data_IF_660194612698
#
_entry.id   IF_660194612698
#
_cell.length_a   1.000
_cell.length_b   1.000
_cell.length_c   1.000
_cell.angle_alpha   90.00
_cell.angle_beta   90.00
_cell.angle_gamma   90.00
#
_symmetry.space_group_name_H-M   'P 1'
#
loop_
_entity.id
_entity.type
_entity.pdbx_description
1 polymer ?
#
# COMPACT_ATOMS: atom_id res chain seq x y z
N UNK A 1 -36.78 22.52 22.20
CA UNK A 1 -36.14 20.67 22.35
C UNK A 1 -36.17 20.53 23.57
N UNK A 2 -37.00 19.90 24.29
CA UNK A 2 -36.67 19.20 25.33
C UNK A 2 -35.74 18.91 26.03
N UNK A 3 -34.83 19.33 27.08
CA UNK A 3 -33.51 19.06 27.41
C UNK A 3 -33.90 17.20 27.86
N UNK A 4 -32.80 16.49 27.03
CA UNK A 4 -33.13 15.11 28.19
C UNK A 4 -32.41 14.82 29.37
N UNK A 5 -33.25 14.28 29.69
CA UNK A 5 -32.84 13.89 31.52
C UNK A 5 -31.42 13.35 31.78
N UNK A 6 -30.52 13.47 32.84
CA UNK A 6 -29.71 12.95 33.44
C UNK A 6 -29.84 11.81 33.52
N UNK A 7 -28.92 10.69 33.18
CA UNK A 7 -28.98 9.15 33.50
C UNK A 7 -28.30 8.73 34.45
N UNK A 8 -28.72 7.18 35.17
CA UNK A 8 -27.88 6.88 36.36
C UNK A 8 -27.02 5.95 34.69
N UNK A 9 -25.19 5.63 35.07
CA UNK A 9 -24.46 5.37 34.33
C UNK A 9 -24.44 4.03 33.44
N UNK A 10 -25.38 3.29 34.07
CA UNK A 10 -25.92 1.47 33.49
C UNK A 10 -26.47 1.63 32.36
N UNK A 11 -27.65 2.87 32.97
CA UNK A 11 -28.42 3.12 31.20
C UNK A 11 -27.82 3.94 30.72
N UNK A 12 -26.75 4.88 30.64
CA UNK A 12 -26.22 5.39 29.33
C UNK A 12 -25.24 4.47 28.65
N UNK A 13 -24.91 3.73 29.80
CA UNK A 13 -23.96 2.84 28.67
C UNK A 13 -24.67 1.83 28.19
N UNK A 14 -25.74 1.05 27.97
CA UNK A 14 -26.84 0.77 27.30
C UNK A 14 -27.25 1.32 25.90
N UNK A 15 -27.47 2.73 26.33
CA UNK A 15 -27.34 3.39 24.94
C UNK A 15 -26.13 3.59 24.59
N UNK A 16 -24.96 3.76 24.66
CA UNK A 16 -23.56 3.78 24.07
C UNK A 16 -23.87 2.49 23.71
N UNK A 17 -23.92 1.04 24.19
CA UNK A 17 -24.01 0.02 23.44
C UNK A 17 -24.30 -0.04 22.23
N UNK A 18 -25.53 0.40 22.52
CA UNK A 18 -26.58 0.72 21.26
C UNK A 18 -26.15 1.23 19.85
N UNK A 19 -25.19 2.86 20.23
CA UNK A 19 -25.00 3.70 19.55
C UNK A 19 -23.60 2.98 18.70
N UNK A 20 -22.90 2.01 19.64
CA UNK A 20 -21.60 1.46 19.20
C UNK A 20 -22.15 0.40 18.03
N UNK A 21 -23.29 -0.42 18.50
CA UNK A 21 -23.33 -1.10 17.51
C UNK A 21 -24.03 -0.64 15.50
N UNK A 22 -24.96 0.48 16.18
CA UNK A 22 -25.25 1.20 14.95
C UNK A 22 -23.67 1.88 14.04
N UNK A 23 -22.87 2.58 14.75
CA UNK A 23 -21.48 2.86 14.39
C UNK A 23 -20.34 1.46 13.35
N UNK A 24 -20.54 0.15 14.17
CA UNK A 24 -20.00 -0.59 13.40
C UNK A 24 -21.10 -0.82 12.10
N UNK A 25 -22.03 -1.39 12.35
CA UNK A 25 -23.02 -0.83 11.01
C UNK A 25 -22.70 0.05 10.17
N UNK A 26 -22.42 1.21 10.38
CA UNK A 26 -22.17 1.91 9.31
C UNK A 26 -20.76 1.81 8.39
N UNK A 27 -19.73 1.26 9.74
CA UNK A 27 -18.23 0.98 9.10
C UNK A 27 -18.02 -0.04 8.19
N UNK A 28 -18.99 -1.00 8.66
CA UNK A 28 -19.32 -2.45 8.10
C UNK A 28 -19.66 -2.32 6.11
N UNK A 29 -20.97 -1.03 6.38
CA UNK A 29 -21.89 -0.58 5.13
C UNK A 29 -20.77 -0.02 4.08
N UNK A 30 -19.64 1.32 4.64
CA UNK A 30 -18.89 2.46 4.39
C UNK A 30 -17.98 1.05 3.60
N UNK A 31 -17.14 0.25 4.61
CA UNK A 31 -15.66 -0.45 3.81
C UNK A 31 -16.20 -1.14 2.90
N UNK A 32 -17.61 -1.84 2.76
CA UNK A 32 -18.28 -2.70 1.50
C UNK A 32 -18.44 -1.83 0.58
N UNK A 33 -19.17 -0.83 -0.07
CA UNK A 33 -19.39 -0.07 -0.42
C UNK A 33 -17.90 0.59 -1.29
N UNK A 34 -17.07 0.93 -0.58
CA UNK A 34 -15.33 1.07 -0.81
C UNK A 34 -14.55 -0.41 -1.54
N UNK A 35 -14.78 -1.47 -1.00
CA UNK A 35 -14.20 -2.71 -1.75
C UNK A 35 -14.67 -3.22 -2.99
N UNK A 36 -16.33 -2.79 -3.17
CA UNK A 36 -17.30 -2.67 -4.57
C UNK A 36 -16.47 -1.64 -5.62
N UNK A 37 -16.40 -0.68 -4.90
CA UNK A 37 -16.20 0.07 -5.86
C UNK A 37 -14.76 0.22 -6.27
N UNK A 38 -13.94 -0.12 -5.48
CA UNK A 38 -12.35 -0.99 -5.99
C UNK A 38 -12.51 -2.18 -6.78
N UNK A 39 -13.24 -3.11 -6.57
CA UNK A 39 -13.12 -4.42 -7.33
C UNK A 39 -13.72 -3.66 -8.62
N UNK A 40 -14.50 -2.99 -8.62
CA UNK A 40 -15.26 -2.64 -10.25
C UNK A 40 -14.42 -1.85 -10.98
N UNK A 41 -13.76 -1.12 -10.36
CA UNK A 41 -12.60 -0.16 -11.05
C UNK A 41 -11.52 -1.08 -11.81
N UNK A 42 -10.90 -1.97 -10.20
CA UNK A 42 -10.16 -3.32 -11.48
C UNK A 42 -10.62 -3.86 -12.43
N UNK A 43 -11.72 -4.08 -12.51
CA UNK A 43 -12.17 -4.80 -13.61
C UNK A 43 -12.72 -3.72 -14.57
N UNK A 44 -13.21 -2.92 -14.73
CA UNK A 44 -13.30 -1.76 -15.73
C UNK A 44 -12.24 -1.41 -16.48
N UNK A 45 -10.75 -1.72 -15.57
CA UNK A 45 -9.72 -0.72 -16.35
C UNK A 45 -9.17 -2.53 -16.79
N UNK A 46 -9.03 -3.39 -16.77
CA UNK A 46 -8.91 -4.57 -17.33
C UNK A 46 -9.74 -4.55 -18.38
N UNK A 47 -11.21 -4.70 -18.14
CA UNK A 47 -11.99 -4.80 -19.29
C UNK A 47 -11.83 -4.00 -20.82
N UNK A 48 -11.39 -2.54 -20.42
CA UNK A 48 -11.12 -1.51 -21.09
C UNK A 48 -9.83 -1.69 -21.99
N UNK A 49 -8.81 -2.09 -21.49
CA UNK A 49 -7.37 -2.56 -22.13
C UNK A 49 -6.64 -3.70 -21.04
N UNK A 50 -6.60 -4.70 -21.64
CA UNK A 50 -6.06 -6.02 -20.76
C UNK A 50 -4.88 -5.83 -20.44
N UNK A 51 -4.32 -5.62 -21.88
CA UNK A 51 -2.56 -5.34 -22.22
C UNK A 51 -1.88 -3.94 -21.13
N UNK A 52 -2.94 -2.38 -21.22
CA UNK A 52 -2.35 -1.98 -20.56
C UNK A 52 -2.31 -2.04 -18.91
N UNK A 53 -3.52 -2.73 -18.58
CA UNK A 53 -4.18 -2.85 -17.24
C UNK A 53 -2.78 -3.72 -16.70
N UNK A 54 -2.13 -5.04 -17.73
CA UNK A 54 -1.06 -5.95 -17.41
C UNK A 54 0.24 -5.37 -17.05
N UNK A 55 0.23 -4.57 -18.01
CA UNK A 55 2.11 -3.38 -18.10
C UNK A 55 1.91 -2.73 -16.77
N UNK A 56 0.53 -2.14 -16.47
CA UNK A 56 0.27 -1.09 -15.06
C UNK A 56 1.15 -1.54 -13.73
N UNK A 57 -0.25 -2.53 -13.49
CA UNK A 57 -0.04 -3.53 -12.65
C UNK A 57 0.92 -4.46 -12.29
N UNK A 58 0.64 -5.94 -13.20
CA UNK A 58 1.96 -6.70 -13.62
C UNK A 58 3.17 -6.45 -14.57
N UNK A 59 4.31 -5.87 -13.95
CA UNK A 59 5.66 -5.49 -14.98
C UNK A 59 5.71 -6.71 -15.49
N UNK A 60 6.16 -6.75 -16.33
CA UNK A 60 7.26 -8.12 -17.05
C UNK A 60 5.65 -9.57 -17.38
N UNK A 61 4.53 -9.11 -16.80
CA UNK A 61 3.71 -10.46 -17.05
C UNK A 61 2.67 -10.04 -18.16
N UNK A 62 2.39 -11.18 -18.88
CA UNK A 62 1.76 -11.04 -20.41
C UNK A 62 -0.30 -10.96 -19.47
N UNK A 63 -1.31 -10.47 -20.43
CA UNK A 63 -2.73 -10.78 -19.97
C UNK A 63 -3.27 -12.10 -19.15
N UNK A 64 -2.71 -13.03 -19.68
CA UNK A 64 -2.82 -14.50 -19.88
C UNK A 64 -2.05 -15.12 -18.54
N UNK A 65 -0.96 -14.51 -17.79
CA UNK A 65 -0.23 -14.46 -16.53
C UNK A 65 -1.92 -15.11 -15.61
N UNK A 66 -1.04 -16.21 -14.98
CA UNK A 66 -1.76 -16.61 -13.99
C UNK A 66 -1.65 -15.43 -12.73
N UNK A 67 -1.25 -14.27 -12.48
CA UNK A 67 -1.20 -13.41 -11.74
C UNK A 67 -2.44 -12.13 -11.61
N UNK A 68 -2.29 -11.76 -13.29
CA UNK A 68 -3.42 -11.12 -13.90
C UNK A 68 -4.81 -12.03 -13.88
N UNK A 69 -4.94 -13.32 -14.62
CA UNK A 69 -6.17 -13.79 -14.56
C UNK A 69 -6.91 -13.75 -12.69
N UNK A 70 -5.96 -14.33 -12.56
CA UNK A 70 -6.36 -15.11 -10.94
C UNK A 70 -7.09 -13.61 -10.20
N UNK A 71 -6.68 -12.43 -10.48
CA UNK A 71 -6.69 -11.08 -9.62
C UNK A 71 -7.98 -10.81 -10.13
N UNK A 72 -8.19 -10.78 -11.58
CA UNK A 72 -9.73 -10.20 -12.43
C UNK A 72 -10.95 -10.81 -11.91
N UNK A 73 -10.34 -12.29 -12.15
CA UNK A 73 -11.33 -13.20 -11.52
C UNK A 73 -12.13 -13.00 -9.72
N UNK A 74 -10.99 -13.22 -8.89
CA UNK A 74 -11.42 -12.60 -7.65
C UNK A 74 -11.96 -11.32 -7.79
N UNK A 75 -12.04 -10.59 -8.02
CA UNK A 75 -12.37 -9.05 -8.55
C UNK A 75 -14.19 -9.54 -9.06
N UNK A 76 -14.07 -10.36 -10.07
CA UNK A 76 -15.63 -10.90 -10.59
C UNK A 76 -16.27 -10.95 -9.64
N UNK A 77 -15.42 -12.07 -8.93
CA UNK A 77 -16.11 -12.55 -7.70
C UNK A 77 -16.87 -12.02 -6.20
N UNK A 78 -15.86 -11.40 -6.25
CA UNK A 78 -16.35 -10.18 -5.33
C UNK A 78 -17.55 -9.30 -5.72
N UNK A 79 -16.96 -9.05 -6.66
CA UNK A 79 -18.97 -8.18 -7.42
C UNK A 79 -19.93 -8.80 -7.07
N UNK A 80 -19.67 -10.18 -7.82
CA UNK A 80 -20.76 -11.24 -7.89
C UNK A 80 -21.24 -11.54 -6.34
N UNK A 81 -20.71 -11.52 -5.17
CA UNK A 81 -20.53 -11.94 -3.76
C UNK A 81 -21.79 -10.16 -3.64
N UNK A 82 -21.10 -9.27 -3.55
CA UNK A 82 -21.53 -7.86 -3.12
C UNK A 82 -22.82 -8.02 -3.65
N UNK A 83 -22.99 -7.96 -4.74
CA UNK A 83 -24.57 -7.79 -6.09
C UNK A 83 -25.48 -8.64 -4.63
N UNK A 84 -25.08 -10.07 -4.50
CA UNK A 84 -25.87 -10.94 -4.39
C UNK A 84 -26.29 -10.47 -2.36
N UNK A 85 -25.93 -9.84 -1.51
CA UNK A 85 -25.57 -9.69 -0.34
C UNK A 85 -25.55 -8.16 0.00
N UNK A 86 -25.91 -7.15 -0.55
CA UNK A 86 -25.97 -5.45 -0.62
C UNK A 86 -27.45 -5.17 0.34
N UNK A 87 -28.26 -6.23 0.06
CA UNK A 87 -29.95 -5.94 0.71
C UNK A 87 -29.60 -5.72 2.00
N UNK A 88 -28.59 -7.11 2.27
CA UNK A 88 -28.35 -7.87 3.81
C UNK A 88 -27.60 -6.77 4.90
N UNK A 89 -26.66 -5.87 4.35
CA UNK A 89 -25.98 -4.98 5.16
C UNK A 89 -27.04 -3.60 5.12
N UNK A 90 -27.72 -3.66 4.31
CA UNK A 90 -27.97 -2.10 4.07
C UNK A 90 -29.40 -2.62 5.82
N UNK A 91 -30.39 -3.73 5.54
CA UNK A 91 -31.30 -4.39 6.36
C UNK A 91 -30.50 -4.70 8.21
N UNK A 92 -29.71 -4.57 8.27
CA UNK A 92 -28.62 -4.87 9.66
C UNK A 92 -28.36 -3.25 9.94
N UNK A 93 -28.41 -2.26 8.83
CA UNK A 93 -28.04 -1.12 9.87
C UNK A 93 -29.19 -0.35 9.73
N UNK A 94 -30.23 -0.62 9.32
CA UNK A 94 -31.69 -0.62 9.73
C UNK A 94 -32.31 -1.28 10.88
N UNK A 95 -31.82 -2.21 11.31
CA UNK A 95 -32.19 -2.83 12.27
C UNK A 95 -31.32 -2.47 13.69
N UNK A 96 -30.10 -2.19 13.43
CA UNK A 96 -29.35 -1.02 14.55
C UNK A 96 -30.15 0.12 14.92
N UNK A 97 -30.14 0.56 14.02
CA UNK A 97 -30.51 2.46 14.22
C UNK A 97 -32.12 1.86 14.79
N UNK A 98 -33.14 1.08 14.46
CA UNK A 98 -33.89 0.45 15.25
C UNK A 98 -34.04 0.47 16.16
N UNK A 99 -33.51 -0.63 16.61
CA UNK A 99 -32.97 -0.96 18.09
C UNK A 99 -32.18 0.40 19.17
N UNK A 100 -31.46 0.85 18.23
CA UNK A 100 -31.01 1.95 19.13
C UNK A 100 -32.84 3.12 19.59
N UNK A 101 -33.43 3.05 18.54
CA UNK A 101 -34.21 4.26 18.86
C UNK A 101 -34.88 3.44 20.08
N UNK A 102 -35.51 1.95 20.09
CA UNK A 102 -36.12 1.05 21.15
C UNK A 102 -35.47 1.69 22.54
N UNK A 103 -34.15 1.11 22.38
CA UNK A 103 -33.30 1.40 23.61
C UNK A 103 -33.40 2.50 24.12
N UNK A 104 -33.46 3.66 23.53
CA UNK A 104 -33.29 5.33 23.95
C UNK A 104 -34.96 5.79 24.42
N UNK A 105 -35.93 4.84 23.97
CA UNK A 105 -37.41 4.85 24.18
C UNK A 105 -37.17 4.23 26.03
N UNK A 106 -37.12 2.92 25.93
CA UNK A 106 -36.68 2.21 26.89
C UNK A 106 -36.35 2.89 28.32
N UNK A 107 -34.77 3.16 28.09
CA UNK A 107 -34.26 4.02 28.48
C UNK A 107 -35.08 5.08 29.75
N UNK A 108 -35.80 6.21 28.38
CA UNK A 108 -36.96 7.23 29.06
C UNK A 108 -37.51 6.83 30.05
N UNK A 109 -38.49 5.46 29.66
CA UNK A 109 -39.54 5.06 30.56
C UNK A 109 -38.87 4.64 31.84
N UNK A 110 -37.71 3.85 32.01
CA UNK A 110 -37.17 3.78 33.07
C UNK A 110 -36.51 5.12 33.67
N UNK A 111 -36.02 5.86 33.38
CA UNK A 111 -35.66 7.02 33.85
C UNK A 111 -37.07 7.86 34.66
N UNK A 112 -37.72 8.14 33.70
CA UNK A 112 -39.46 8.44 34.18
C UNK A 112 -39.85 7.84 35.49
N UNK A 113 -39.74 6.49 35.47
CA UNK A 113 -40.14 5.64 36.70
C UNK A 113 -39.16 5.83 38.36
N UNK A 114 -37.69 6.25 37.79
CA UNK A 114 -36.88 6.63 38.64
C UNK A 114 -37.03 7.50 39.29
N UNK A 115 -36.65 7.85 40.90
CA UNK A 115 -36.78 9.22 41.77
C UNK A 115 -34.94 9.57 41.10
N UNK A 116 -35.05 10.81 41.24
CA UNK A 116 -34.12 11.14 41.36
C UNK A 116 -32.50 11.25 42.04
N UNK A 117 -31.72 10.81 41.41
CA UNK A 117 -30.24 9.80 42.36
C UNK A 117 -28.83 10.88 42.10
N UNK A 118 -27.81 10.90 42.78
CA UNK A 118 -26.60 11.74 42.76
C UNK A 118 -25.86 10.60 42.07
N UNK A 119 -24.91 11.22 41.14
CA UNK A 119 -24.34 10.60 40.41
C UNK A 119 -24.50 10.00 39.21
N UNK A 120 -25.37 10.65 38.80
CA UNK A 120 -26.29 10.49 36.93
C UNK A 120 -25.31 11.37 36.27
N UNK A 121 -25.14 10.92 35.35
CA UNK A 121 -24.35 11.57 34.18
C UNK A 121 -25.04 11.79 32.70
N UNK A 122 -24.51 13.01 32.19
CA UNK A 122 -25.72 13.75 30.60
C UNK A 122 -25.72 12.56 29.27
N UNK A 123 -26.80 12.86 29.39
CA UNK A 123 -27.70 11.64 28.52
C UNK A 123 -26.94 11.59 27.30
N UNK A 124 -26.26 11.07 26.53
CA UNK A 124 -24.93 10.32 25.39
C UNK A 124 -25.67 11.10 24.01
N UNK A 125 -24.57 12.09 23.66
CA UNK A 125 -24.34 12.61 22.36
C UNK A 125 -25.21 11.53 21.33
N UNK A 126 -26.14 12.37 20.71
CA UNK A 126 -26.89 11.54 19.61
C UNK A 126 -25.55 11.69 18.20
N UNK A 127 -26.02 9.98 18.12
CA UNK A 127 -24.93 9.80 16.54
C UNK A 127 -25.25 11.00 15.43
N UNK A 128 -24.49 11.31 14.58
CA UNK A 128 -24.60 12.48 13.37
C UNK A 128 -25.24 11.38 12.44
N UNK A 129 -26.18 11.95 11.83
CA UNK A 129 -26.79 11.44 10.38
C UNK A 129 -26.22 10.57 9.73
N UNK A 130 -26.24 9.61 9.00
CA UNK A 130 -25.22 8.80 8.19
C UNK A 130 -24.83 9.30 7.14
N UNK A 131 -25.77 9.91 6.37
CA UNK A 131 -25.52 11.11 5.07
C UNK A 131 -24.27 12.03 5.88
N UNK A 132 -24.26 12.59 6.96
CA UNK A 132 -23.51 13.42 7.24
C UNK A 132 -21.76 12.71 8.11
N UNK A 133 -21.92 11.17 8.33
CA UNK A 133 -21.49 10.50 8.63
C UNK A 133 -20.52 10.06 7.23
N UNK A 134 -21.16 9.22 6.13
CA UNK A 134 -20.21 9.45 5.31
C UNK A 134 -19.50 10.96 4.40
N UNK A 135 -20.29 11.91 4.98
CA UNK A 135 -19.26 13.04 4.59
C UNK A 135 -17.87 13.29 5.23
N UNK A 136 -18.33 13.00 6.42
CA UNK A 136 -16.74 13.05 7.47
C UNK A 136 -15.97 11.91 7.02
N UNK A 137 -17.05 10.80 6.93
CA UNK A 137 -15.35 9.83 5.90
C UNK A 137 -14.85 10.16 5.32
N UNK A 138 -15.68 10.07 3.78
CA UNK A 138 -15.45 11.05 2.81
C UNK A 138 -13.99 11.77 2.71
N UNK A 139 -14.13 13.15 3.96
CA UNK A 139 -13.28 13.90 4.02
C UNK A 139 -12.04 13.96 4.93
N UNK A 140 -12.43 12.58 5.41
CA UNK A 140 -11.11 11.93 6.19
C UNK A 140 -10.11 11.14 5.49
N UNK A 141 -10.79 10.39 4.48
CA UNK A 141 -10.24 9.50 3.49
C UNK A 141 -9.46 10.32 2.56
N UNK A 142 -9.97 11.97 1.82
CA UNK A 142 -9.41 12.82 1.18
C UNK A 142 -8.01 13.40 1.61
N UNK A 143 -8.05 13.79 2.67
CA UNK A 143 -7.07 14.24 3.95
C UNK A 143 -6.48 12.98 3.91
N UNK A 144 -6.09 11.76 3.90
CA UNK A 144 -5.07 11.08 4.10
C UNK A 144 -4.70 10.28 2.94
N UNK A 145 -5.23 10.30 2.09
CA UNK A 145 -4.56 10.35 0.41
C UNK A 145 -4.02 11.57 0.34
N UNK A 146 -4.20 12.81 0.19
CA UNK A 146 -3.03 13.82 -0.05
C UNK A 146 -2.12 14.04 1.33
N UNK A 147 -2.44 13.51 2.29
CA UNK A 147 -1.08 12.92 3.51
C UNK A 147 -0.24 12.32 3.11
N UNK A 148 -0.77 10.58 2.52
CA UNK A 148 -0.05 9.75 2.25
C UNK A 148 0.91 10.45 0.91
N UNK A 149 0.17 10.89 -0.41
CA UNK A 149 1.02 11.68 -1.27
C UNK A 149 2.47 12.24 -0.80
N UNK A 150 1.74 13.00 -0.42
CA UNK A 150 2.65 14.12 0.20
C UNK A 150 4.00 13.44 1.08
N UNK A 151 4.24 12.47 1.91
CA UNK A 151 4.61 11.43 2.66
C UNK A 151 6.02 10.79 1.30
N UNK A 152 5.03 10.14 0.41
CA UNK A 152 5.68 9.84 -1.01
C UNK A 152 6.81 10.53 -1.35
N UNK A 153 6.40 11.69 -1.79
CA UNK A 153 7.17 12.77 -2.43
C UNK A 153 7.93 12.83 -1.54
N UNK A 154 8.08 13.17 -0.57
CA UNK A 154 9.11 13.17 0.13
C UNK A 154 10.18 11.94 0.76
N UNK A 155 9.45 10.97 0.34
CA UNK A 155 10.38 9.83 0.13
C UNK A 155 11.11 9.90 -0.72
N UNK A 156 10.72 10.01 -1.85
CA UNK A 156 11.28 9.85 -3.43
C UNK A 156 12.58 11.02 -3.65
N UNK A 157 12.08 11.61 -2.73
CA UNK A 157 13.14 13.06 -2.72
C UNK A 157 14.29 12.55 -1.87
N UNK A 158 14.26 12.22 -0.46
CA UNK A 158 15.19 11.73 -0.15
C UNK A 158 15.81 10.13 -0.42
N UNK A 159 15.59 9.36 -1.26
CA UNK A 159 16.04 8.24 -1.80
C UNK A 159 16.78 8.58 -3.07
N UNK A 160 15.83 9.35 -3.84
CA UNK A 160 17.12 10.56 -5.00
C UNK A 160 18.24 11.61 -4.43
N UNK A 161 18.70 11.58 -3.20
CA UNK A 161 19.05 12.48 -2.83
C UNK A 161 20.34 11.25 -2.20
N UNK A 162 19.73 10.31 -1.34
CA UNK A 162 20.86 8.91 -0.98
C UNK A 162 21.45 8.65 -2.40
N UNK A 163 20.56 7.98 -3.84
CA UNK A 163 21.11 7.47 -4.37
C UNK A 163 22.40 8.67 -5.18
N UNK A 164 22.19 9.59 -5.77
CA UNK A 164 23.11 10.84 -5.96
C UNK A 164 24.60 10.50 -5.46
N UNK A 165 24.15 10.63 -3.70
CA UNK A 165 25.53 10.55 -3.34
C UNK A 165 26.11 9.34 -2.51
N UNK A 166 25.43 8.01 -3.77
CA UNK A 166 26.21 6.41 -3.52
C UNK A 166 26.71 6.82 -4.75
N UNK A 167 26.24 7.52 -5.66
CA UNK A 167 26.78 6.94 -7.02
C UNK A 167 28.11 8.24 -6.80
N UNK A 168 28.09 9.25 -6.31
CA UNK A 168 28.88 10.03 -6.02
C UNK A 168 29.91 9.51 -5.70
N UNK A 169 29.89 8.64 -4.52
CA UNK A 169 30.92 8.03 -3.75
C UNK A 169 31.67 6.90 -4.17
N UNK A 170 30.62 6.10 -5.20
CA UNK A 170 31.39 4.85 -6.09
C UNK A 170 31.93 5.42 -7.37
N UNK A 171 31.87 6.87 -7.70
CA UNK A 171 32.45 7.23 -8.54
C UNK A 171 34.09 7.81 -8.13
N UNK A 172 34.04 8.16 -7.02
CA UNK A 172 35.45 7.98 -6.22
C UNK A 172 36.02 6.95 -6.10
N UNK A 173 35.50 5.96 -5.26
CA UNK A 173 35.82 5.11 -5.54
C UNK A 173 36.45 4.31 -6.88
N UNK A 174 36.35 4.23 -7.80
CA UNK A 174 36.32 3.99 -9.40
C UNK A 174 37.34 5.19 -9.40
N UNK A 175 37.67 6.64 -9.57
CA UNK A 175 38.55 6.98 -9.65
C UNK A 175 39.85 6.46 -9.37
N UNK A 176 39.85 6.39 -7.48
CA UNK A 176 41.28 5.69 -7.11
C UNK A 176 41.23 4.90 -7.31
N UNK A 177 40.38 3.71 -7.71
CA UNK A 177 40.91 1.91 -8.06
C UNK A 177 41.73 2.17 -9.63
N UNK A 178 40.78 2.96 -10.16
CA UNK A 178 42.03 3.24 -11.47
C UNK A 178 43.49 4.18 -11.18
N UNK A 179 43.17 5.15 -10.14
CA UNK A 179 44.36 5.58 -9.87
C UNK A 179 45.82 4.47 -9.48
N UNK A 180 45.12 3.70 -8.68
CA UNK A 180 45.91 2.93 -8.11
C UNK A 180 46.62 1.64 -8.87
N UNK A 181 45.43 1.33 -10.18
CA UNK A 181 45.90 0.24 -11.07
C UNK A 181 47.18 0.89 -11.68
N UNK A 182 46.81 2.21 -12.18
CA UNK A 182 47.48 3.12 -13.38
C UNK A 182 49.28 3.06 -12.56
N UNK A 183 48.96 3.35 -11.02
CA UNK A 183 50.22 3.69 -10.09
C UNK A 183 51.22 2.13 -10.11
N UNK A 184 50.44 1.07 -9.71
CA UNK A 184 50.53 -0.33 -9.83
C UNK A 184 51.68 -0.66 -11.49
N UNK A 185 50.80 -0.38 -12.15
CA UNK A 185 51.46 -0.69 -13.57
C UNK A 185 52.54 -0.25 -14.35
N UNK A 186 52.49 1.08 -13.39
CA UNK A 186 53.90 2.05 -13.96
C UNK A 186 55.17 1.22 -13.21
N UNK A 187 54.62 0.97 -12.26
CA UNK A 187 56.39 -0.14 -11.48
C UNK A 187 56.05 -1.38 -12.31
N UNK A 188 55.44 -1.48 -13.11
CA UNK A 188 56.07 -3.26 -13.64
C UNK A 188 56.85 -2.74 -14.71
N UNK A 189 57.87 -3.98 -14.76
CA UNK A 189 58.82 -3.70 -15.92
C UNK A 189 58.34 -3.58 -16.99
N UNK A 190 59.40 -2.63 -18.09
CA UNK A 190 58.70 -2.34 -19.58
C UNK A 190 58.01 -3.36 -20.57
N UNK A 191 58.70 -4.35 -20.35
CA UNK A 191 58.28 -5.43 -21.54
C UNK A 191 56.90 -6.63 -20.59
N UNK A 192 56.58 -6.10 -19.35
CA UNK A 192 55.59 -6.79 -18.87
C UNK A 192 54.28 -5.83 -19.36
N UNK A 193 54.50 -4.45 -18.79
CA UNK A 193 53.77 -3.51 -19.90
C UNK A 193 53.21 -3.58 -20.96
N UNK A 194 54.42 -3.92 -21.70
CA UNK A 194 54.03 -3.98 -23.22
C UNK A 194 52.87 -5.17 -23.88
N UNK A 195 53.19 -6.26 -22.79
CA UNK A 195 52.34 -7.21 -23.19
C UNK A 195 51.09 -7.41 -22.91
N UNK A 196 51.38 -6.84 -21.12
CA UNK A 196 49.67 -6.19 -20.89
C UNK A 196 48.75 -5.01 -21.46
N UNK A 197 49.39 -4.68 -22.38
CA UNK A 197 48.86 -3.34 -23.13
C UNK A 197 48.27 -4.27 -24.30
N UNK A 198 49.18 -4.68 -24.95
CA UNK A 198 48.43 -5.71 -26.29
C UNK A 198 47.78 -6.82 -25.50
N UNK A 199 47.41 -7.70 -24.72
CA UNK A 199 46.02 -8.76 -24.02
C UNK A 199 45.05 -7.22 -24.25
N UNK A 200 45.03 -6.03 -23.66
CA UNK A 200 44.04 -5.64 -23.41
C UNK A 200 43.48 -5.09 -24.75
N UNK A 201 44.34 -4.18 -25.57
CA UNK A 201 44.30 -3.77 -26.85
C UNK A 201 43.62 -4.84 -27.60
N UNK A 202 44.26 -6.01 -27.67
CA UNK A 202 43.22 -7.46 -28.62
C UNK A 202 42.03 -7.68 -27.68
N UNK A 203 41.85 -7.51 -26.53
CA UNK A 203 40.63 -7.68 -25.92
C UNK A 203 39.52 -6.56 -26.12
N UNK A 204 39.91 -5.44 -26.18
CA UNK A 204 38.71 -4.14 -26.34
C UNK A 204 38.44 -4.32 -28.22
N UNK A 205 39.16 -4.66 -28.65
CA UNK A 205 39.12 -5.07 -30.42
C UNK A 205 38.13 -6.30 -30.57
N UNK A 206 38.47 -7.26 -29.93
CA UNK A 206 37.36 -8.44 -29.79
C UNK A 206 36.19 -8.18 -29.53
N UNK A 207 35.70 -6.99 -28.12
CA UNK A 207 34.45 -6.82 -27.84
C UNK A 207 34.01 -5.70 -28.70
N UNK A 208 35.02 -5.15 -29.58
CA UNK A 208 34.23 -3.69 -30.35
C UNK A 208 33.95 -4.80 -31.74
N UNK A 209 34.13 -5.90 -32.03
CA UNK A 209 33.96 -6.63 -33.83
C UNK A 209 32.73 -7.49 -32.81
N UNK A 210 32.26 -7.60 -31.45
CA UNK A 210 31.45 -7.87 -30.99
C UNK A 210 31.42 -9.53 -31.15
N UNK A 211 32.92 -10.08 -30.98
CA UNK A 211 33.17 -11.42 -31.38
C UNK A 211 33.32 -12.21 -29.23
N UNK A 212 33.74 -11.57 -28.97
CA UNK A 212 33.45 -11.37 -27.49
C UNK A 212 32.37 -10.59 -26.68
N UNK A 213 31.40 -10.97 -25.91
CA UNK A 213 30.52 -10.61 -25.12
C UNK A 213 31.04 -10.11 -23.56
N UNK A 214 30.87 -8.94 -23.27
CA UNK A 214 31.40 -8.36 -21.67
C UNK A 214 30.32 -9.32 -20.74
N UNK A 215 29.18 -10.41 -21.10
CA UNK A 215 29.33 -11.34 -19.92
C UNK A 215 30.36 -12.28 -20.39
N UNK A 216 30.86 -12.76 -21.59
CA UNK A 216 31.44 -13.84 -21.45
C UNK A 216 32.91 -13.46 -20.83
N UNK A 217 33.39 -12.52 -21.04
CA UNK A 217 34.43 -11.96 -19.80
C UNK A 217 34.65 -11.68 -18.58
N UNK A 218 33.05 -11.78 -18.04
CA UNK A 218 32.47 -12.23 -16.29
C UNK A 218 32.86 -13.39 -16.37
N UNK A 219 31.81 -14.36 -17.06
CA UNK A 219 31.50 -15.84 -16.90
C UNK A 219 33.10 -16.53 -16.67
N UNK A 220 34.06 -16.39 -17.75
CA UNK A 220 35.40 -16.57 -17.70
C UNK A 220 35.98 -16.08 -16.02
N UNK A 221 36.04 -14.69 -15.81
CA UNK A 221 36.73 -14.36 -14.61
C UNK A 221 36.40 -15.12 -13.23
N UNK A 222 35.11 -15.28 -13.21
CA UNK A 222 33.91 -16.31 -12.09
C UNK A 222 34.60 -17.42 -12.23
N UNK A 223 34.78 -18.42 -13.33
CA UNK A 223 34.96 -19.56 -13.39
C UNK A 223 36.36 -20.09 -12.90
N UNK A 224 37.95 -18.74 -13.19
CA UNK A 224 39.06 -18.82 -12.58
C UNK A 224 39.25 -18.93 -11.49
N UNK A 225 38.47 -17.80 -10.80
CA UNK A 225 38.60 -17.22 -9.39
C UNK A 225 37.60 -18.99 -8.64
N UNK A 226 36.90 -19.38 -9.09
CA UNK A 226 36.40 -20.56 -8.38
C UNK A 226 37.05 -21.58 -8.41
N UNK A 227 38.16 -21.97 -9.20
CA UNK A 227 39.24 -22.67 -9.36
C UNK A 227 40.39 -22.03 -8.74
N UNK A 228 40.58 -21.33 -8.95
CA UNK A 228 41.74 -20.71 -7.88
C UNK A 228 41.21 -21.31 -6.04
N UNK A 229 40.15 -20.58 -6.08
CA UNK A 229 39.54 -21.41 -4.30
C UNK A 229 39.22 -22.29 -4.06
N UNK A 230 39.56 -23.53 -5.23
CA UNK A 230 39.36 -25.36 -4.97
C UNK A 230 41.10 -25.57 -4.74
N UNK A 231 42.16 -25.17 -4.88
CA UNK A 231 43.38 -25.34 -4.50
C UNK A 231 44.12 -24.97 -3.69
#
# INVERSE_FOLDING_TARGET
MAKRPDLPKRLAARIRGAQEKVRQARLDVMAREHNRASSQKWVDEFDADPAAFAARHYRGHDVLSYPVQTTIERAREKLEYYERKDGAKEAFLDEACANLIAVEKEVLQEVAAMRATAGRVPWPRDLPSFKAYRKEEAAQARRDEEQSRREHERWEAEEAVRERAHEAQMAIEEELEVAEYRRQFALLPPEVQAEEKRKSDWLLEKMRSHEINPLDVVLGLMKQSAENKKS
#
